data_IF_627797213745
#
_entry.id   IF_627797213745
#
_cell.length_a   1.000
_cell.length_b   1.000
_cell.length_c   1.000
_cell.angle_alpha   90.00
_cell.angle_beta   90.00
_cell.angle_gamma   90.00
#
_symmetry.space_group_name_H-M   'P 1'
#
loop_
_entity.id
_entity.type
_entity.pdbx_description
1 polymer ?
#
# COMPACT_ATOMS: atom_id res chain seq x y z
N UNK A 1 15.67 -34.79 63.47
CA UNK A 1 14.30 -34.93 63.01
C UNK A 1 13.96 -34.44 62.14
N UNK A 2 13.66 -35.53 61.15
CA UNK A 2 12.54 -34.62 59.78
C UNK A 2 13.09 -33.73 58.15
N UNK A 3 13.60 -34.67 57.74
CA UNK A 3 12.77 -35.58 56.45
C UNK A 3 12.13 -34.47 56.40
N UNK A 4 12.22 -33.95 54.53
CA UNK A 4 11.67 -34.31 53.09
C UNK A 4 12.12 -33.38 52.18
N UNK A 5 11.80 -34.02 51.05
CA UNK A 5 11.64 -33.67 49.31
C UNK A 5 12.87 -32.39 48.68
N UNK A 6 13.35 -33.18 47.52
CA UNK A 6 13.24 -32.73 46.39
C UNK A 6 12.25 -31.86 45.89
N UNK A 7 13.29 -30.72 45.48
CA UNK A 7 12.04 -30.10 43.98
C UNK A 7 13.79 -29.99 42.98
N UNK A 8 12.79 -30.37 42.35
CA UNK A 8 13.74 -30.50 40.60
C UNK A 8 13.52 -29.28 40.20
N UNK A 9 14.81 -28.42 39.79
CA UNK A 9 15.05 -28.09 38.40
C UNK A 9 13.67 -27.79 37.56
N UNK A 10 14.24 -26.18 37.39
CA UNK A 10 13.73 -25.66 35.84
C UNK A 10 14.71 -24.65 35.91
N UNK A 11 15.83 -24.79 35.46
CA UNK A 11 16.79 -23.42 35.14
C UNK A 11 16.12 -23.56 33.64
N UNK A 12 15.30 -22.52 33.27
CA UNK A 12 14.66 -21.90 32.44
C UNK A 12 15.97 -20.94 31.52
N UNK A 13 16.32 -22.19 30.14
CA UNK A 13 17.17 -21.70 29.25
C UNK A 13 16.33 -20.60 29.21
N UNK A 14 16.90 -19.28 29.13
CA UNK A 14 16.57 -18.35 28.38
C UNK A 14 18.01 -18.26 27.30
N UNK A 15 17.19 -19.10 26.35
CA UNK A 15 18.00 -19.14 24.92
C UNK A 15 16.90 -17.94 24.24
N UNK A 16 17.33 -16.72 24.43
CA UNK A 16 17.41 -15.79 23.25
C UNK A 16 16.59 -15.71 22.29
N UNK A 17 15.22 -15.50 22.69
CA UNK A 17 14.31 -14.59 21.12
C UNK A 17 15.48 -14.14 20.23
N UNK A 18 15.74 -15.00 19.17
CA UNK A 18 16.74 -13.91 18.11
C UNK A 18 15.39 -13.47 17.21
N UNK A 19 14.46 -13.07 17.22
CA UNK A 19 14.51 -12.27 16.02
C UNK A 19 15.40 -11.22 14.87
N UNK A 20 15.57 -12.55 14.31
CA UNK A 20 16.75 -12.04 13.15
C UNK A 20 15.92 -13.00 11.88
N UNK A 21 14.96 -12.36 11.67
CA UNK A 21 14.59 -12.43 10.13
C UNK A 21 15.58 -11.60 10.06
N UNK A 22 16.73 -12.65 9.49
CA UNK A 22 17.52 -11.25 8.42
C UNK A 22 16.86 -12.17 7.34
N UNK A 23 16.13 -10.97 6.32
CA UNK A 23 15.59 -10.79 5.33
C UNK A 23 16.57 -11.90 4.46
N UNK A 24 16.59 -12.62 3.95
CA UNK A 24 17.86 -13.60 2.86
C UNK A 24 16.74 -12.72 1.43
N UNK A 25 17.75 -12.27 1.01
CA UNK A 25 17.33 -11.42 -0.29
C UNK A 25 17.23 -12.47 -1.21
N UNK A 26 15.87 -12.73 -2.12
CA UNK A 26 15.79 -13.20 -2.69
C UNK A 26 16.52 -13.95 -3.87
N UNK A 27 16.75 -15.08 -4.42
CA UNK A 27 18.07 -15.49 -5.36
C UNK A 27 17.17 -15.39 -6.39
N UNK A 28 16.00 -15.37 -6.85
CA UNK A 28 15.76 -15.16 -8.01
C UNK A 28 14.41 -14.20 -8.43
N UNK A 29 14.05 -13.59 -9.44
CA UNK A 29 13.10 -12.67 -9.33
C UNK A 29 11.74 -12.63 -8.96
N UNK A 30 11.08 -14.18 -8.98
CA UNK A 30 10.17 -14.51 -8.18
C UNK A 30 10.10 -14.19 -6.70
N UNK A 31 10.92 -14.60 -6.44
CA UNK A 31 11.69 -14.52 -4.94
C UNK A 31 11.53 -13.62 -4.72
N UNK A 32 12.22 -12.54 -5.35
CA UNK A 32 11.94 -11.42 -4.95
C UNK A 32 10.84 -10.25 -5.15
N UNK A 33 9.69 -10.98 -5.93
CA UNK A 33 8.76 -10.37 -5.80
C UNK A 33 7.66 -10.93 -4.76
N UNK A 34 7.80 -12.04 -3.97
CA UNK A 34 7.65 -12.93 -3.06
C UNK A 34 7.78 -11.95 -1.95
N UNK A 35 9.28 -11.84 -1.77
CA UNK A 35 9.54 -10.77 -0.61
C UNK A 35 8.92 -9.64 -0.57
N UNK A 36 9.11 -8.77 -1.77
CA UNK A 36 8.42 -7.27 -1.66
C UNK A 36 6.59 -7.58 -1.70
N UNK A 37 5.92 -8.89 -1.98
CA UNK A 37 4.57 -8.55 -1.66
C UNK A 37 4.44 -9.03 -0.50
N UNK A 38 5.41 -9.68 0.54
CA UNK A 38 5.55 -10.73 1.55
C UNK A 38 5.65 -8.96 2.32
N UNK A 39 6.55 -7.97 1.85
CA UNK A 39 7.03 -6.85 2.86
C UNK A 39 5.68 -5.50 2.47
N UNK A 40 5.33 -5.65 1.75
CA UNK A 40 4.09 -4.85 1.19
C UNK A 40 2.94 -5.12 1.91
N UNK A 41 2.31 -3.84 2.55
CA UNK A 41 0.82 -3.85 3.10
C UNK A 41 -0.17 -4.94 2.74
N UNK A 42 -0.98 -5.63 2.70
CA UNK A 42 -1.90 -6.39 1.95
C UNK A 42 -2.91 -5.60 1.45
N UNK A 43 -2.95 -4.40 1.64
CA UNK A 43 -3.96 -3.37 1.28
C UNK A 43 -3.31 -2.75 -0.29
N UNK A 44 -1.64 -2.50 -0.27
CA UNK A 44 -0.90 -1.89 -0.90
C UNK A 44 -1.05 -3.25 -2.31
N UNK A 45 -0.89 -4.80 -1.77
CA UNK A 45 -0.72 -5.21 -2.76
C UNK A 45 -2.12 -5.58 -3.31
N UNK A 46 -3.34 -5.36 -2.75
CA UNK A 46 -4.28 -5.76 -3.15
C UNK A 46 -4.69 -4.43 -4.33
N UNK A 47 -4.43 -2.98 -4.17
CA UNK A 47 -4.25 -1.97 -4.55
C UNK A 47 -3.76 -1.97 -6.11
N UNK A 48 -2.50 -2.44 -6.00
CA UNK A 48 -1.23 -3.07 -7.25
C UNK A 48 -1.97 -3.82 -7.91
N UNK A 49 -2.61 -4.60 -7.82
CA UNK A 49 -2.93 -5.70 -8.63
C UNK A 49 -4.82 -5.23 -9.12
N UNK A 50 -5.41 -4.48 -8.39
CA UNK A 50 -6.68 -4.16 -8.84
C UNK A 50 -6.47 -3.06 -10.48
N UNK A 51 -5.28 -2.28 -10.01
CA UNK A 51 -5.59 -0.82 -10.77
C UNK A 51 -4.39 -1.74 -11.73
N UNK A 52 -3.14 -2.56 -11.37
CA UNK A 52 -3.07 -3.17 -13.16
C UNK A 52 -3.87 -4.21 -13.94
N UNK A 53 -4.67 -4.85 -13.27
CA UNK A 53 -6.03 -5.59 -13.91
C UNK A 53 -6.82 -4.79 -14.67
N UNK A 54 -6.97 -3.45 -14.00
CA UNK A 54 -8.08 -2.32 -14.93
C UNK A 54 -7.61 -1.57 -16.06
N UNK A 55 -6.12 -1.99 -15.69
CA UNK A 55 -4.71 -1.07 -16.97
C UNK A 55 -4.70 -2.12 -17.95
N UNK A 56 -4.47 -2.85 -17.75
CA UNK A 56 -4.23 -4.53 -18.58
C UNK A 56 -5.61 -4.32 -19.50
N UNK A 57 -6.48 -4.47 -18.67
CA UNK A 57 -7.67 -4.67 -19.42
C UNK A 57 -8.41 -3.62 -20.17
N UNK A 58 -8.17 -2.49 -20.01
CA UNK A 58 -8.36 -1.20 -20.64
C UNK A 58 -7.58 -0.85 -21.85
N UNK A 59 -6.58 -1.25 -21.85
CA UNK A 59 -5.41 -0.86 -22.91
C UNK A 59 -4.89 -1.95 -23.53
N UNK A 60 -5.13 -3.13 -23.06
CA UNK A 60 -5.10 -4.82 -23.97
C UNK A 60 -3.77 -4.92 -23.98
N UNK A 61 -2.97 -4.42 -22.45
CA UNK A 61 -1.33 -4.77 -23.27
C UNK A 61 -1.31 -5.35 -21.59
N UNK A 62 0.11 -5.81 -21.35
CA UNK A 62 1.12 -6.22 -20.09
C UNK A 62 1.43 -5.17 -19.59
N UNK A 63 1.67 -4.91 -18.00
CA UNK A 63 2.24 -3.90 -17.97
C UNK A 63 3.64 -4.58 -16.94
N UNK A 64 4.91 -4.57 -17.30
CA UNK A 64 6.20 -5.02 -17.10
C UNK A 64 6.39 -4.23 -15.85
N UNK A 65 7.42 -4.69 -15.23
CA UNK A 65 7.83 -4.25 -13.69
C UNK A 65 8.33 -2.67 -13.62
N UNK A 66 9.05 -2.38 -14.72
CA UNK A 66 9.53 -0.71 -15.19
C UNK A 66 8.15 0.01 -14.66
N UNK A 67 6.98 -0.40 -15.31
CA UNK A 67 5.77 0.08 -15.14
C UNK A 67 5.03 -0.09 -13.77
N UNK A 68 5.29 -1.00 -13.27
CA UNK A 68 4.58 -1.28 -12.20
C UNK A 68 5.38 -0.08 -10.72
N UNK A 69 6.62 -0.28 -11.32
CA UNK A 69 7.79 0.55 -10.30
C UNK A 69 7.53 1.82 -10.37
N UNK A 70 7.23 2.19 -11.74
CA UNK A 70 6.87 4.12 -11.74
C UNK A 70 5.83 4.45 -10.72
N UNK A 71 6.54 5.95 -10.30
CA UNK A 71 6.05 6.91 -9.71
C UNK A 71 4.47 7.03 -10.22
N UNK A 72 4.41 7.20 -11.21
CA UNK A 72 2.98 7.32 -11.50
C UNK A 72 1.62 6.41 -11.25
N UNK A 73 2.22 5.32 -11.43
CA UNK A 73 1.66 3.59 -10.95
C UNK A 73 1.26 3.74 -9.56
N UNK A 74 2.62 4.05 -8.54
CA UNK A 74 2.63 4.16 -7.37
C UNK A 74 1.59 5.22 -6.44
N UNK A 75 1.83 6.27 -7.34
CA UNK A 75 1.10 7.12 -6.88
C UNK A 75 -0.55 6.65 -7.02
N UNK A 76 -1.02 6.39 -7.73
CA UNK A 76 -2.36 5.50 -7.50
C UNK A 76 -2.80 4.80 -6.73
N UNK A 77 -2.17 4.09 -6.91
CA UNK A 77 -2.29 2.98 -5.74
C UNK A 77 -2.02 3.46 -4.21
N UNK A 78 -1.19 4.49 -3.91
CA UNK A 78 -0.99 5.07 -2.88
C UNK A 78 -2.62 5.70 -2.71
N UNK A 79 -3.30 6.36 -3.52
CA UNK A 79 -4.80 7.15 -3.48
C UNK A 79 -5.65 6.03 -2.77
N UNK A 80 -5.59 5.00 -3.48
CA UNK A 80 -6.59 3.71 -3.11
C UNK A 80 -6.27 3.21 -1.47
N UNK A 81 -5.03 3.42 -1.52
CA UNK A 81 -4.41 3.02 -0.01
C UNK A 81 -5.09 3.63 1.26
N UNK A 82 -5.00 4.81 0.55
CA UNK A 82 -4.98 6.15 1.71
C UNK A 82 -6.48 6.24 1.71
N UNK A 83 -7.03 5.77 0.81
CA UNK A 83 -8.31 6.52 0.83
C UNK A 83 -9.12 4.99 1.77
N UNK A 84 -8.64 3.91 1.05
CA UNK A 84 -9.33 2.51 2.22
C UNK A 84 -8.76 3.16 4.34
N UNK A 85 -7.88 3.62 4.04
CA UNK A 85 -7.60 3.77 5.36
C UNK A 85 -8.33 5.04 5.99
N UNK A 86 -8.39 6.32 5.61
CA UNK A 86 -9.09 7.31 5.79
C UNK A 86 -10.69 6.72 5.89
N UNK A 87 -11.48 5.83 5.30
CA UNK A 87 -12.64 5.53 5.19
C UNK A 87 -12.99 4.66 6.15
N UNK A 88 -11.90 3.08 6.52
CA UNK A 88 -11.93 2.58 7.60
C UNK A 88 -12.06 3.37 8.81
N UNK A 89 -11.12 4.49 9.02
CA UNK A 89 -11.19 5.36 10.40
C UNK A 89 -12.33 6.90 10.43
N UNK A 90 -13.19 6.48 9.57
CA UNK A 90 -14.22 7.46 9.86
C UNK A 90 -14.05 8.89 9.65
N UNK A 91 -12.63 8.92 9.43
CA UNK A 91 -12.16 10.78 9.52
C UNK A 91 -13.21 11.56 8.50
N UNK A 92 -13.49 11.40 7.37
CA UNK A 92 -14.40 11.75 6.62
C UNK A 92 -15.80 11.80 6.80
N UNK A 93 -16.57 13.12 6.95
CA UNK A 93 -18.08 13.25 7.46
C UNK A 93 -19.24 12.42 6.84
N UNK A 94 -18.57 12.46 5.30
CA UNK A 94 -19.25 11.93 4.11
C UNK A 94 -19.17 10.50 4.22
N UNK A 95 -18.59 10.08 4.92
CA UNK A 95 -18.05 8.74 4.69
C UNK A 95 -17.50 8.15 2.90
N UNK A 96 -17.83 6.57 2.58
CA UNK A 96 -17.29 6.42 1.37
C UNK A 96 -16.34 7.19 0.20
N UNK A 97 -15.35 7.50 0.86
CA UNK A 97 -13.89 8.04 0.29
C UNK A 97 -13.26 7.22 -0.31
N UNK A 98 -13.40 6.03 -0.20
CA UNK A 98 -13.01 4.53 -0.88
C UNK A 98 -13.52 4.61 -2.35
N UNK A 99 -14.88 4.69 -2.19
CA UNK A 99 -16.04 3.87 -3.25
C UNK A 99 -15.93 5.36 -4.46
N UNK A 100 -15.81 6.48 -3.87
CA UNK A 100 -15.47 7.92 -5.02
C UNK A 100 -14.48 7.52 -5.41
N UNK A 101 -13.49 7.38 -4.95
CA UNK A 101 -11.92 6.95 -5.13
C UNK A 101 -11.79 6.16 -6.13
N UNK A 102 -12.16 5.26 -6.15
CA UNK A 102 -12.48 4.10 -7.27
C UNK A 102 -12.97 4.48 -8.16
N UNK A 103 -14.58 4.94 -8.21
CA UNK A 103 -14.87 5.53 -8.97
C UNK A 103 -14.24 6.37 -10.42
N UNK A 104 -13.76 7.64 -9.47
CA UNK A 104 -12.89 8.67 -10.11
C UNK A 104 -11.68 7.69 -10.76
N UNK A 105 -10.77 6.74 -9.83
CA UNK A 105 -9.67 6.51 -10.87
C UNK A 105 -10.35 5.56 -12.08
N UNK A 106 -11.68 4.59 -12.18
CA UNK A 106 -11.82 3.82 -13.06
C UNK A 106 -12.35 4.73 -14.12
N UNK A 107 -13.04 6.25 -13.63
CA UNK A 107 -12.93 6.70 -14.97
C UNK A 107 -11.16 7.57 -16.27
N UNK A 108 -11.07 7.72 -14.75
CA UNK A 108 -9.49 8.53 -15.64
C UNK A 108 -8.33 7.59 -15.90
N UNK A 109 -8.11 6.00 -15.67
CA UNK A 109 -7.53 5.11 -16.29
C UNK A 109 -7.13 5.44 -17.98
N UNK A 110 -6.05 5.67 -18.32
CA UNK A 110 -5.26 6.10 -19.61
C UNK A 110 -4.21 5.04 -19.64
N UNK A 111 -4.08 5.00 -21.07
CA UNK A 111 -3.07 4.29 -21.67
C UNK A 111 -1.34 4.84 -21.59
N UNK A 112 -1.68 5.98 -21.67
CA UNK A 112 -0.47 6.94 -22.04
C UNK A 112 -0.05 7.69 -20.90
N UNK A 113 -0.79 7.90 -19.81
CA UNK A 113 -0.48 8.31 -18.52
C UNK A 113 -1.14 7.72 -17.07
N UNK A 114 -0.16 6.84 -17.10
CA UNK A 114 -0.32 6.01 -15.55
C UNK A 114 -0.96 6.49 -14.39
N UNK A 115 -0.65 8.34 -14.26
CA UNK A 115 -1.24 8.85 -13.24
C UNK A 115 -1.81 10.03 -13.74
N UNK A 116 -2.84 9.61 -14.77
CA UNK A 116 -4.27 10.47 -15.44
C UNK A 116 -5.03 10.57 -13.95
N UNK A 117 -5.14 9.28 -13.20
CA UNK A 117 -6.08 9.18 -12.26
C UNK A 117 -6.15 9.95 -10.79
N UNK A 118 -4.62 9.96 -10.75
CA UNK A 118 -3.66 10.62 -9.26
C UNK A 118 -4.06 12.56 -9.32
N UNK A 119 -3.93 12.88 -10.60
CA UNK A 119 -4.00 14.34 -11.35
C UNK A 119 -5.54 14.53 -11.09
N UNK A 120 -6.23 13.77 -11.73
CA UNK A 120 -8.04 13.61 -11.75
C UNK A 120 -8.43 13.92 -10.10
N UNK A 121 -7.91 12.92 -9.12
CA UNK A 121 -8.46 13.59 -7.68
C UNK A 121 -7.80 14.43 -6.77
N UNK A 122 -6.24 15.02 -7.67
CA UNK A 122 -5.68 16.05 -6.62
C UNK A 122 -6.99 17.67 -7.15
N UNK A 123 -7.12 17.48 -8.43
CA UNK A 123 -7.77 18.61 -9.44
C UNK A 123 -9.79 18.74 -9.01
N UNK A 124 -9.97 17.75 -8.41
CA UNK A 124 -11.53 17.47 -8.82
C UNK A 124 -11.56 18.14 -7.22
N UNK A 125 -12.78 19.41 -7.00
CA UNK A 125 -13.23 19.98 -6.25
C UNK A 125 -14.01 19.97 -5.57
N UNK A 126 -14.92 18.91 -5.78
CA UNK A 126 -15.79 18.51 -5.37
C UNK A 126 -15.67 16.66 -4.59
N UNK A 127 -14.89 16.19 -5.06
CA UNK A 127 -13.90 15.36 -4.33
C UNK A 127 -13.03 16.23 -2.91
N UNK A 128 -12.46 17.23 -3.43
CA UNK A 128 -11.73 17.85 -2.06
C UNK A 128 -12.26 18.04 -1.02
N UNK A 129 -13.73 19.07 -1.71
CA UNK A 129 -14.56 19.60 -0.61
C UNK A 129 -15.18 18.74 0.11
N UNK A 130 -15.27 16.76 -0.31
CA UNK A 130 -16.26 16.18 0.26
C UNK A 130 -15.51 15.33 1.47
N UNK A 131 -14.08 14.97 0.93
CA UNK A 131 -13.21 14.36 1.03
C UNK A 131 -12.12 14.86 1.95
N UNK A 132 -11.72 16.21 2.87
CA UNK A 132 -11.04 17.01 2.83
C UNK A 132 -9.48 16.12 3.88
N UNK A 133 -9.86 15.29 4.36
CA UNK A 133 -8.88 14.27 5.34
C UNK A 133 -7.92 13.82 4.04
N UNK A 134 -8.51 12.91 3.04
CA UNK A 134 -8.27 12.18 2.47
C UNK A 134 -6.95 13.00 1.39
N UNK A 135 -8.15 14.33 1.02
CA UNK A 135 -7.20 15.13 -0.04
C UNK A 135 -6.31 15.61 0.59
N UNK A 136 -6.08 16.12 1.65
CA UNK A 136 -4.86 16.57 2.47
C UNK A 136 -3.71 15.89 2.73
N UNK A 137 -4.02 14.65 2.53
CA UNK A 137 -3.44 12.84 2.47
C UNK A 137 -2.42 13.09 1.60
N UNK A 138 -3.37 13.09 0.34
CA UNK A 138 -3.11 12.63 -1.04
C UNK A 138 -2.22 14.16 -1.95
N UNK A 139 -2.28 15.12 -1.71
CA UNK A 139 -1.70 16.59 -1.26
C UNK A 139 -0.39 16.67 -0.52
N UNK A 140 0.05 16.04 0.28
CA UNK A 140 0.93 15.97 0.93
C UNK A 140 2.05 14.52 0.35
N UNK A 141 0.99 13.51 -0.18
CA UNK A 141 1.94 12.49 -0.44
C UNK A 141 2.62 12.88 -2.15
N UNK A 142 1.58 13.92 -2.65
CA UNK A 142 2.11 14.74 -3.88
C UNK A 142 3.15 15.64 -3.96
N UNK A 143 3.38 16.30 -2.44
CA UNK A 143 4.50 17.01 -2.07
C UNK A 143 5.73 16.26 -1.91
N UNK A 144 5.06 15.63 -0.97
CA UNK A 144 6.93 14.25 -0.92
C UNK A 144 7.58 13.82 -2.06
N UNK A 145 6.57 13.37 -2.90
CA UNK A 145 7.15 12.39 -3.79
C UNK A 145 7.62 14.11 -5.34
N UNK A 146 7.08 14.50 -5.34
CA UNK A 146 7.79 16.09 -6.09
C UNK A 146 9.23 16.46 -5.94
N UNK A 147 9.31 16.77 -3.73
CA UNK A 147 10.76 17.13 -3.70
C UNK A 147 11.38 15.88 -3.52
N UNK A 148 11.06 14.89 -3.89
CA UNK A 148 12.04 13.46 -3.85
C UNK A 148 12.65 13.22 -5.51
N UNK A 149 12.49 14.08 -5.84
CA UNK A 149 13.20 13.61 -7.44
C UNK A 149 14.30 14.49 -7.19
N UNK A 150 15.52 13.87 -7.86
CA UNK A 150 17.06 14.18 -7.51
C UNK A 150 17.23 15.36 -8.54
#
# INVERSE_FOLDING_TARGET
>A
MKNKKLIALIISAATSCSSVYAATLPANEVGSYILAMNTMSPITAKYTIQYKQAIEQKCNTALGVEQLNSTAFTNVVQAMVSSETVDRMGLDAAGGSLQDTLSMIGKNVTCSDLNAPFKALLDDKDFTSKHQHLSKVLHTWDDVVSQSKP
#
